data_IF_985683697125
#
_entry.id   IF_985683697125
#
_cell.length_a   1.000
_cell.length_b   1.000
_cell.length_c   1.000
_cell.angle_alpha   90.00
_cell.angle_beta   90.00
_cell.angle_gamma   90.00
#
_symmetry.space_group_name_H-M   'P 1'
#
loop_
_entity.id
_entity.type
_entity.pdbx_description
1 polymer ?
#
# COMPACT_ATOMS: atom_id res chain seq x y z
N UNK A 1 11.97 -2.98 42.09
CA UNK A 1 10.97 -3.06 41.08
C UNK A 1 10.09 -2.21 40.23
N UNK A 2 9.82 -1.19 40.44
CA UNK A 2 9.51 -0.23 39.82
C UNK A 2 9.95 0.31 38.71
N UNK A 3 11.35 0.55 38.58
CA UNK A 3 11.64 1.09 37.37
C UNK A 3 11.95 -0.27 36.31
N UNK A 4 11.94 -1.71 36.54
CA UNK A 4 11.40 -2.38 35.50
C UNK A 4 10.17 -2.36 34.76
N UNK A 5 9.19 -2.26 36.01
CA UNK A 5 7.43 -2.00 35.17
C UNK A 5 7.67 -0.93 34.54
N UNK A 6 8.20 0.00 34.71
CA UNK A 6 7.89 1.59 33.99
C UNK A 6 8.87 1.79 33.02
N UNK A 7 9.49 1.09 32.88
CA UNK A 7 10.62 0.34 31.35
C UNK A 7 9.85 -0.38 30.30
N UNK A 8 9.28 -1.25 31.61
CA UNK A 8 8.73 -2.51 30.50
C UNK A 8 7.03 -1.66 29.38
N UNK A 9 6.60 -0.72 30.28
CA UNK A 9 5.79 -0.01 29.99
C UNK A 9 5.97 1.00 28.96
N UNK A 10 7.14 1.51 28.94
CA UNK A 10 7.43 2.04 28.02
C UNK A 10 7.89 1.68 26.43
N UNK A 11 8.60 0.58 26.53
CA UNK A 11 9.06 -0.12 25.67
C UNK A 11 7.27 -0.81 25.00
N UNK A 12 6.86 -1.19 25.80
CA UNK A 12 5.22 -2.06 25.49
C UNK A 12 4.90 -1.14 24.28
N UNK A 13 4.67 0.68 24.84
CA UNK A 13 4.08 1.40 24.30
C UNK A 13 5.00 2.28 22.99
N UNK A 14 6.29 1.71 22.65
CA UNK A 14 6.66 2.81 21.64
C UNK A 14 6.89 1.37 20.56
N UNK A 15 7.48 0.23 20.89
CA UNK A 15 7.38 -0.78 19.96
C UNK A 15 6.49 -0.82 18.29
N UNK A 16 5.64 -0.45 18.76
CA UNK A 16 4.42 0.08 17.56
C UNK A 16 4.68 1.10 16.60
N UNK A 17 5.01 2.22 17.24
CA UNK A 17 5.69 3.68 16.48
C UNK A 17 6.32 3.49 15.24
N UNK A 18 7.10 2.79 15.02
CA UNK A 18 8.42 2.05 13.72
C UNK A 18 6.56 1.81 12.64
N UNK A 19 6.00 0.73 13.18
CA UNK A 19 5.33 -0.08 12.61
C UNK A 19 4.02 1.24 11.66
N UNK A 20 3.67 1.71 12.50
CA UNK A 20 2.44 2.50 12.23
C UNK A 20 3.14 3.62 11.34
N UNK A 21 4.98 4.10 11.38
CA UNK A 21 5.04 4.91 10.50
C UNK A 21 5.09 4.18 8.97
N UNK A 22 5.61 3.09 8.57
CA UNK A 22 5.82 2.52 7.75
C UNK A 22 4.47 2.23 7.53
N UNK A 23 3.45 2.31 7.88
CA UNK A 23 2.09 2.07 7.47
C UNK A 23 1.62 3.07 6.68
N UNK A 24 1.86 4.16 7.36
CA UNK A 24 1.55 5.76 6.89
C UNK A 24 2.41 5.76 5.51
N UNK A 25 3.70 5.75 6.13
CA UNK A 25 4.49 5.98 4.51
C UNK A 25 3.99 5.25 3.06
N UNK A 26 3.56 4.44 3.65
CA UNK A 26 3.28 3.05 2.35
C UNK A 26 1.81 3.86 2.03
N UNK A 27 1.09 4.22 3.00
CA UNK A 27 -0.47 4.70 2.19
C UNK A 27 -0.16 6.09 1.97
N UNK A 28 0.80 6.96 2.02
CA UNK A 28 1.41 8.21 1.88
C UNK A 28 1.57 7.71 0.08
N UNK A 29 2.56 7.03 -0.22
CA UNK A 29 3.53 6.78 -1.56
C UNK A 29 2.06 5.74 -2.80
N UNK A 30 1.47 5.34 -1.94
CA UNK A 30 0.27 4.67 -2.69
C UNK A 30 -0.56 5.56 -2.98
N UNK A 31 -1.08 6.58 -2.23
CA UNK A 31 -1.52 7.75 -3.14
C UNK A 31 -0.80 8.70 -4.40
N UNK A 32 -0.14 9.24 -3.41
CA UNK A 32 1.00 10.01 -4.50
C UNK A 32 1.08 9.03 -5.84
N UNK A 33 1.16 7.67 -5.90
CA UNK A 33 1.18 6.78 -7.45
C UNK A 33 -0.17 6.94 -7.95
N UNK A 34 -1.34 7.16 -6.85
CA UNK A 34 -2.91 7.15 -7.68
C UNK A 34 -2.73 8.73 -8.18
N UNK A 35 -2.40 9.66 -7.90
CA UNK A 35 -2.70 11.22 -8.20
C UNK A 35 -1.67 11.33 -9.16
N UNK A 36 -0.69 10.62 -9.56
CA UNK A 36 0.25 10.26 -10.47
C UNK A 36 -0.46 9.83 -11.77
N UNK A 37 -1.30 9.02 -11.61
CA UNK A 37 -1.89 8.43 -12.53
C UNK A 37 -2.66 8.90 -13.47
N UNK A 38 -3.89 9.30 -12.13
CA UNK A 38 -4.67 10.73 -12.39
C UNK A 38 -4.50 11.13 -13.44
N UNK A 39 -3.31 12.10 -13.45
CA UNK A 39 -2.82 13.47 -13.70
C UNK A 39 -2.05 13.39 -15.40
N UNK A 40 -1.60 12.15 -15.18
CA UNK A 40 -0.58 11.39 -16.17
C UNK A 40 -1.17 10.27 -16.79
N UNK A 41 -2.54 10.10 -17.09
CA UNK A 41 -3.50 8.70 -17.71
C UNK A 41 -2.52 8.58 -19.28
N UNK A 42 -1.68 9.14 -19.44
CA UNK A 42 -0.98 8.68 -20.90
C UNK A 42 0.35 7.36 -20.23
N UNK A 43 1.17 8.16 -19.10
CA UNK A 43 2.02 7.44 -18.33
C UNK A 43 1.44 5.99 -17.79
N UNK A 44 0.29 5.89 -17.43
CA UNK A 44 -0.02 4.62 -17.30
C UNK A 44 -0.76 4.10 -17.85
N UNK A 45 -1.25 4.78 -19.25
CA UNK A 45 -1.50 3.95 -20.42
C UNK A 45 -0.15 2.84 -20.65
N UNK A 46 0.67 4.04 -21.11
CA UNK A 46 2.36 3.37 -21.41
C UNK A 46 2.52 2.08 -20.75
N UNK A 47 3.00 2.31 -19.61
CA UNK A 47 3.15 1.22 -18.52
C UNK A 47 2.10 -0.54 -18.62
N UNK A 48 0.62 -0.16 -19.00
CA UNK A 48 -0.23 -1.36 -18.88
C UNK A 48 0.20 -1.86 -20.22
N UNK A 49 0.57 -0.61 -21.28
CA UNK A 49 0.37 -1.52 -22.86
C UNK A 49 0.87 -2.79 -23.37
N UNK A 50 2.06 -3.50 -22.76
CA UNK A 50 1.97 -4.54 -22.81
C UNK A 50 1.38 -5.94 -22.84
N UNK A 51 0.30 -5.27 -21.59
CA UNK A 51 -0.79 -6.28 -21.33
C UNK A 51 -2.20 -5.90 -22.24
N UNK A 52 -2.71 -4.72 -22.45
CA UNK A 52 -3.64 -4.02 -22.77
C UNK A 52 -3.98 -4.51 -24.70
N UNK A 53 -3.72 -5.86 -24.89
CA UNK A 53 -3.76 -6.13 -26.09
C UNK A 53 -5.27 -6.30 -27.09
N UNK A 54 -6.14 -5.84 -25.84
CA UNK A 54 -7.60 -6.21 -25.97
C UNK A 54 -8.35 -4.96 -26.05
N UNK A 55 -7.89 -3.81 -25.54
CA UNK A 55 -8.39 -2.52 -25.22
C UNK A 55 -9.35 -2.95 -23.57
N UNK A 56 -8.59 -3.56 -22.88
CA UNK A 56 -9.34 -3.33 -21.30
C UNK A 56 -8.54 -2.52 -20.53
N UNK A 57 -7.69 -1.40 -21.46
CA UNK A 57 -6.96 -0.94 -20.72
C UNK A 57 -7.86 0.63 -19.95
N UNK A 58 -8.74 0.97 -20.20
CA UNK A 58 -9.74 1.85 -19.73
C UNK A 58 -10.58 1.38 -18.29
N UNK A 59 -10.75 -0.07 -18.25
CA UNK A 59 -11.32 -0.54 -17.17
C UNK A 59 -9.69 -0.81 -15.58
N UNK A 60 -9.03 -1.20 -16.53
CA UNK A 60 -7.11 -0.44 -15.59
C UNK A 60 -7.35 0.01 -14.95
N UNK A 61 -7.23 1.67 -16.03
CA UNK A 61 -6.97 2.95 -15.33
C UNK A 61 -7.97 3.21 -14.46
N UNK A 62 -9.66 2.95 -14.61
CA UNK A 62 -10.48 3.10 -13.70
C UNK A 62 -10.51 2.67 -12.28
N UNK A 63 -9.91 1.26 -12.47
CA UNK A 63 -9.21 0.61 -11.27
C UNK A 63 -8.22 1.25 -10.46
N UNK A 64 -7.06 1.24 -11.36
CA UNK A 64 -5.57 1.05 -10.86
C UNK A 64 -5.25 3.03 -9.80
N UNK A 65 -6.17 3.77 -10.77
CA UNK A 65 -6.00 5.13 -9.58
C UNK A 65 -6.70 5.60 -8.40
N UNK A 66 -8.36 4.96 -8.76
CA UNK A 66 -9.12 4.86 -7.03
C UNK A 66 -8.56 3.89 -6.56
N UNK A 67 -8.36 2.75 -6.74
CA UNK A 67 -7.28 1.73 -5.64
C UNK A 67 -6.42 2.51 -4.81
N UNK A 68 -5.31 2.91 -5.91
CA UNK A 68 -3.93 3.44 -5.18
C UNK A 68 -4.31 4.74 -4.31
N UNK A 69 -5.95 5.53 -4.73
CA UNK A 69 -6.10 6.88 -3.86
C UNK A 69 -6.61 6.72 -2.65
N UNK A 70 -7.85 6.44 -3.25
CA UNK A 70 -8.82 5.96 -1.48
C UNK A 70 -7.59 4.30 -0.98
N UNK A 71 -7.42 3.47 -1.07
CA UNK A 71 -6.79 2.82 -0.64
C UNK A 71 -5.35 3.11 0.19
N UNK A 72 -4.89 4.09 -0.62
CA UNK A 72 -3.75 4.93 0.39
C UNK A 72 -4.33 5.59 1.71
N UNK A 73 -5.34 6.25 1.13
CA UNK A 73 -6.03 7.17 2.18
C UNK A 73 -6.11 6.22 4.09
N UNK A 74 -7.13 4.91 3.08
CA UNK A 74 -7.27 4.06 4.41
C UNK A 74 -6.71 3.62 4.64
N UNK A 75 -5.29 3.01 4.12
CA UNK A 75 -3.69 2.46 4.95
C UNK A 75 -2.99 3.26 5.60
N UNK A 76 -2.81 4.87 5.36
CA UNK A 76 -2.83 6.09 6.32
C UNK A 76 -3.20 5.80 7.80
N UNK A 77 -4.87 6.14 7.29
CA UNK A 77 -5.56 5.86 9.27
C UNK A 77 -5.81 4.52 9.60
N UNK A 78 -5.00 3.43 8.82
CA UNK A 78 -5.59 2.32 8.97
C UNK A 78 -6.44 1.75 9.49
N UNK A 79 -7.94 2.26 7.98
CA UNK A 79 -9.01 2.24 7.62
C UNK A 79 -9.20 0.69 6.81
N UNK A 80 -9.93 -0.47 7.38
CA UNK A 80 -10.19 -1.55 6.58
C UNK A 80 -8.46 -2.17 5.65
N UNK A 81 -8.19 -1.45 7.00
CA UNK A 81 -5.98 -1.86 6.15
C UNK A 81 -6.02 -3.18 5.32
N UNK A 82 -6.40 -4.55 5.59
CA UNK A 82 -6.41 -5.67 5.04
C UNK A 82 -7.32 -5.55 3.87
N UNK A 83 -8.47 -4.63 3.34
CA UNK A 83 -9.39 -4.84 2.33
C UNK A 83 -8.54 -3.94 1.68
N UNK A 84 -8.21 -2.20 2.29
CA UNK A 84 -7.10 -1.40 1.31
C UNK A 84 -6.12 -2.41 0.39
N UNK A 85 -5.21 -3.12 1.69
CA UNK A 85 -4.17 -3.96 0.75
C UNK A 85 -4.62 -4.64 0.15
N UNK A 86 -5.44 -5.39 0.16
CA UNK A 86 -5.44 -6.51 -0.61
C UNK A 86 -6.18 -6.22 -2.36
N UNK A 87 -6.48 -4.85 -2.44
CA UNK A 87 -7.05 -4.28 -3.69
C UNK A 87 -5.84 -3.75 -3.96
N UNK A 88 -4.21 -3.55 -3.35
CA UNK A 88 -3.20 -3.23 -4.00
C UNK A 88 -2.62 -4.04 -4.68
N UNK A 89 -2.88 -5.51 -3.61
CA UNK A 89 -2.15 -6.53 -4.51
C UNK A 89 -2.13 -6.76 -5.74
N UNK A 90 -3.13 -6.93 -6.81
CA UNK A 90 -2.96 -7.11 -7.81
C UNK A 90 -2.75 -6.34 -9.08
N UNK A 91 -2.42 -5.17 -8.55
CA UNK A 91 -1.50 -3.91 -8.70
C UNK A 91 -0.48 -3.97 -9.25
N UNK A 92 0.34 -4.20 -7.92
CA UNK A 92 1.76 -4.13 -7.76
C UNK A 92 2.00 -5.45 -8.20
N UNK A 93 1.36 -6.60 -8.08
CA UNK A 93 2.01 -7.36 -8.79
C UNK A 93 1.80 -7.40 -10.42
N UNK A 94 0.67 -7.12 -11.00
CA UNK A 94 0.86 -6.43 -12.15
C UNK A 94 2.15 -5.33 -12.94
N UNK A 95 2.11 -4.48 -12.19
CA UNK A 95 3.40 -3.66 -12.36
C UNK A 95 4.83 -4.57 -11.68
N UNK A 96 4.63 -5.69 -11.06
CA UNK A 96 6.05 -6.47 -11.44
C UNK A 96 6.20 -7.59 -12.63
N UNK A 97 5.12 -7.93 -13.06
CA UNK A 97 5.23 -8.64 -14.72
C UNK A 97 5.52 -7.93 -15.84
N UNK A 98 4.51 -6.92 -15.59
CA UNK A 98 4.91 -5.63 -16.81
C UNK A 98 6.35 -5.37 -16.95
N UNK A 99 6.73 -5.08 -15.99
CA UNK A 99 8.01 -4.56 -15.68
C UNK A 99 9.38 -5.40 -16.58
N UNK A 100 8.69 -7.24 -16.15
CA UNK A 100 9.35 -8.37 -16.86
C UNK A 100 9.23 -8.63 -18.97
N UNK A 101 7.94 -8.11 -18.98
CA UNK A 101 7.18 -7.86 -20.43
C UNK A 101 7.77 -7.01 -21.07
N UNK A 102 7.83 -5.82 -20.83
CA UNK A 102 8.20 -4.88 -21.89
C UNK A 102 9.85 -4.30 -21.42
N UNK A 103 10.43 -2.93 -21.27
CA UNK A 103 11.83 -2.30 -21.67
C UNK A 103 11.68 -2.32 -19.45
N UNK A 104 12.53 -3.47 -19.16
CA UNK A 104 13.17 -3.36 -17.54
C UNK A 104 13.34 -2.05 -17.20
N UNK A 105 13.13 -1.19 -16.25
CA UNK A 105 12.91 -0.54 -15.32
C UNK A 105 13.69 -1.12 -13.67
N UNK A 106 14.70 -0.89 -13.73
CA UNK A 106 15.33 -1.78 -12.63
C UNK A 106 14.93 -0.95 -11.39
N UNK A 107 14.89 0.46 -10.91
CA UNK A 107 13.99 1.35 -9.94
C UNK A 107 12.78 1.08 -9.86
N UNK A 108 12.07 1.01 -10.79
CA UNK A 108 10.64 0.64 -11.01
C UNK A 108 10.11 -0.76 -10.18
N UNK A 109 11.01 -1.57 -10.70
CA UNK A 109 10.99 -3.07 -10.37
C UNK A 109 11.22 -3.09 -8.85
N UNK A 110 12.25 -2.33 -8.70
CA UNK A 110 12.34 -2.77 -6.88
C UNK A 110 11.83 -1.95 -6.52
N UNK A 111 11.26 -0.60 -6.80
CA UNK A 111 9.93 -0.33 -5.90
C UNK A 111 9.17 -1.15 -5.62
N UNK A 112 8.41 -1.75 -6.90
CA UNK A 112 7.14 -2.70 -6.61
C UNK A 112 7.51 -3.67 -6.24
N UNK A 113 8.21 -4.28 -6.03
CA UNK A 113 8.85 -5.72 -5.16
C UNK A 113 8.75 -5.06 -3.55
N UNK A 114 9.39 -3.76 -3.49
CA UNK A 114 9.25 -3.60 -1.72
C UNK A 114 7.98 -3.08 -1.42
N UNK A 115 7.44 -2.56 -2.17
CA UNK A 115 5.66 -2.24 -1.99
C UNK A 115 5.08 -3.17 -1.89
N UNK A 116 5.43 -4.13 -2.76
CA UNK A 116 4.49 -5.52 -2.83
C UNK A 116 5.00 -6.28 -1.38
N UNK A 117 6.07 -6.14 -0.89
CA UNK A 117 6.59 -7.06 0.32
C UNK A 117 5.70 -6.23 1.77
N UNK A 118 5.80 -4.49 1.46
CA UNK A 118 5.06 -4.22 2.54
C UNK A 118 3.46 -4.38 2.60
N UNK A 119 2.79 -4.50 1.69
CA UNK A 119 1.49 -5.20 1.11
C UNK A 119 1.26 -6.31 1.86
N UNK A 120 1.90 -7.35 1.71
CA UNK A 120 1.97 -8.82 1.95
C UNK A 120 2.21 -8.68 3.43
N UNK A 121 2.95 -7.97 4.01
CA UNK A 121 3.15 -7.74 5.48
C UNK A 121 1.86 -7.57 5.98
N UNK A 122 1.63 -6.18 5.72
CA UNK A 122 0.51 -5.19 6.06
C UNK A 122 -0.87 -6.08 6.05
N UNK A 123 -1.10 -6.87 5.23
CA UNK A 123 -2.19 -8.09 4.66
C UNK A 123 -2.08 -8.95 5.67
N UNK A 124 -1.11 -9.52 6.47
CA UNK A 124 -1.65 -10.32 8.01
C UNK A 124 -1.32 -9.40 8.82
N UNK A 125 -0.44 -8.76 9.01
CA UNK A 125 0.11 -7.70 10.19
C UNK A 125 -1.25 -7.06 10.23
N UNK A 126 -2.18 -6.45 9.70
CA UNK A 126 -3.01 -5.50 9.42
C UNK A 126 -2.64 -4.32 9.76
N UNK A 127 -3.96 -3.29 10.57
CA UNK A 127 -3.56 -1.81 10.66
C UNK A 127 -2.78 -1.58 12.17
N UNK A 128 -2.08 -2.26 13.09
CA UNK A 128 -1.74 -1.71 14.06
C UNK A 128 -2.47 -1.49 15.29
N UNK A 129 -2.08 -1.15 16.62
CA UNK A 129 -2.66 -0.33 17.73
C UNK A 129 -2.71 1.01 17.40
N UNK A 130 -2.15 2.44 16.36
CA UNK A 130 -2.58 3.42 16.21
C UNK A 130 -3.28 3.48 15.10
N UNK A 131 -4.37 2.48 14.84
CA UNK A 131 -5.45 2.44 13.98
C UNK A 131 -6.97 2.53 13.97
N UNK A 132 -7.73 2.94 12.75
CA UNK A 132 -8.98 3.00 13.36
C UNK A 132 -9.59 1.35 13.18
N UNK A 133 -8.51 0.64 12.54
CA UNK A 133 -9.61 -0.83 12.42
C UNK A 133 -9.33 -1.29 14.35
N UNK A 134 -8.35 -0.92 14.79
CA UNK A 134 -8.19 -0.99 15.99
C UNK A 134 -9.07 -0.43 17.11
N UNK A 135 -9.20 0.96 16.98
CA UNK A 135 -9.86 1.54 17.56
C UNK A 135 -11.38 0.75 17.51
N UNK A 136 -11.68 0.80 15.71
CA UNK A 136 -13.71 0.52 15.77
C UNK A 136 -13.48 -1.10 16.95
N UNK A 137 -12.45 -2.13 17.38
CA UNK A 137 -12.49 -3.24 17.57
C UNK A 137 -12.73 -3.32 19.51
N UNK A 138 -12.43 -2.02 19.92
CA UNK A 138 -12.33 -1.90 20.64
C UNK A 138 -13.65 -1.26 21.57
N UNK A 139 -14.25 -0.67 20.32
CA UNK A 139 -15.85 -0.24 21.08
C UNK A 139 -16.63 -1.53 20.64
N UNK A 140 -16.65 -2.76 20.44
CA UNK A 140 -17.23 -3.60 20.29
C UNK A 140 -17.27 -4.30 21.78
#
# INVERSE_FOLDING_TARGET
MENVKSLNKWANSHTYLPVDLIRIALGVFLFMKGVLFVTNAEYLHDLISPIDQYGGGMFLLHYIAPAHMIGGIMIVFGLLTRWAIAAQLPILLGAVLVNFMGRMHSESLILAIIVLLLCIFFLFYGGGKHSADYYFKMQQ
#
